data_IF_448993840548
#
_entry.id   IF_448993840548
#
_cell.length_a   1.000
_cell.length_b   1.000
_cell.length_c   1.000
_cell.angle_alpha   90.00
_cell.angle_beta   90.00
_cell.angle_gamma   90.00
#
_symmetry.space_group_name_H-M   'P 1'
#
loop_
_entity.id
_entity.type
_entity.pdbx_description
1 polymer ?
#
# COMPACT_ATOMS: atom_id res chain seq x y z
N UNK A 1 -33.12 -15.58 -1.81
CA UNK A 1 -31.73 -15.30 -2.18
C UNK A 1 -31.12 -13.86 -2.52
N UNK A 2 -30.22 -13.53 -1.09
CA UNK A 2 -30.01 -12.40 -1.17
C UNK A 2 -28.15 -12.48 -1.93
N UNK A 3 -28.77 -11.80 -3.29
CA UNK A 3 -27.50 -11.67 -4.03
C UNK A 3 -27.19 -10.31 -3.60
N UNK A 4 -26.86 -9.90 -2.40
CA UNK A 4 -25.91 -8.82 -2.34
C UNK A 4 -24.80 -8.67 -3.45
N UNK A 5 -25.51 -7.65 -4.20
CA UNK A 5 -24.13 -7.15 -4.96
C UNK A 5 -23.17 -6.77 -3.70
N UNK A 6 -21.82 -7.51 -3.61
CA UNK A 6 -20.46 -6.89 -3.30
C UNK A 6 -20.40 -6.08 -4.39
N UNK A 7 -20.31 -4.48 -4.57
CA UNK A 7 -20.01 -3.50 -5.15
C UNK A 7 -19.15 -3.13 -3.78
N UNK A 8 -17.39 -3.52 -4.10
CA UNK A 8 -16.64 -3.34 -3.34
C UNK A 8 -16.52 -2.21 -3.95
N UNK A 9 -17.23 -1.12 -2.72
CA UNK A 9 -17.39 0.16 -2.96
C UNK A 9 -15.48 0.79 -2.57
N UNK A 10 -15.12 1.90 -3.90
CA UNK A 10 -13.87 2.47 -3.77
C UNK A 10 -13.21 2.46 -1.89
N UNK A 11 -14.17 2.83 -1.27
CA UNK A 11 -13.61 2.89 0.37
C UNK A 11 -13.32 1.72 0.81
N UNK A 12 -14.34 0.88 0.84
CA UNK A 12 -14.02 -0.40 0.78
C UNK A 12 -12.79 -1.02 0.86
N UNK A 13 -12.15 -0.76 -0.96
CA UNK A 13 -10.86 -1.16 -1.24
C UNK A 13 -9.68 -0.76 -0.70
N UNK A 14 -10.05 1.01 -0.28
CA UNK A 14 -9.10 1.93 0.33
C UNK A 14 -8.96 1.06 1.88
N UNK A 15 -9.91 0.87 2.96
CA UNK A 15 -9.73 -0.08 3.92
C UNK A 15 -8.67 -1.29 4.34
N UNK A 16 -9.59 -2.22 3.05
CA UNK A 16 -8.99 -3.06 2.87
C UNK A 16 -7.01 -3.08 2.68
N UNK A 17 -6.92 -2.37 1.77
CA UNK A 17 -5.55 -1.99 1.77
C UNK A 17 -4.96 -1.52 2.31
N UNK A 18 -4.97 -0.63 3.22
CA UNK A 18 -4.58 -0.12 4.64
C UNK A 18 -4.10 -0.96 5.35
N UNK A 19 -5.26 -1.96 6.10
CA UNK A 19 -5.49 -2.97 6.89
C UNK A 19 -4.35 -4.15 6.54
N UNK A 20 -4.18 -4.29 4.92
CA UNK A 20 -3.32 -5.02 4.60
C UNK A 20 -1.82 -5.10 4.92
N UNK A 21 -1.76 -3.81 4.47
CA UNK A 21 -0.28 -3.07 4.48
C UNK A 21 0.18 -2.87 5.93
N UNK A 22 -0.64 -2.77 6.67
CA UNK A 22 -0.37 -2.49 8.07
C UNK A 22 -0.22 -3.98 8.59
N UNK A 23 -1.16 -4.89 8.62
CA UNK A 23 -0.35 -6.28 8.97
C UNK A 23 0.99 -6.94 8.46
N UNK A 24 1.28 -6.45 6.87
CA UNK A 24 2.64 -6.73 6.74
C UNK A 24 3.50 -5.81 7.57
N UNK A 25 3.21 -4.76 7.89
CA UNK A 25 4.86 -4.07 8.17
C UNK A 25 4.99 -4.96 9.81
N UNK A 26 3.41 -4.96 10.42
CA UNK A 26 3.93 -5.07 11.83
C UNK A 26 4.31 -6.82 11.97
N UNK A 27 3.43 -7.50 10.86
CA UNK A 27 3.67 -9.07 11.73
C UNK A 27 4.74 -9.96 10.34
N UNK A 28 4.98 -9.53 9.36
CA UNK A 28 5.15 -9.35 7.88
C UNK A 28 4.53 -10.64 6.91
N UNK A 29 3.74 -11.26 7.39
CA UNK A 29 3.21 -12.50 6.61
C UNK A 29 1.29 -12.04 6.84
N UNK A 30 0.89 -12.88 5.66
CA UNK A 30 -0.34 -12.93 5.30
C UNK A 30 -0.50 -14.27 5.14
N UNK A 31 -2.01 -14.72 5.61
CA UNK A 31 -1.99 -16.41 4.83
C UNK A 31 -2.05 -16.94 3.86
N UNK A 32 -1.61 -16.39 2.90
CA UNK A 32 -1.50 -16.48 1.61
C UNK A 32 0.02 -15.85 1.26
N UNK A 33 0.42 -15.53 2.01
CA UNK A 33 2.30 -15.29 1.57
C UNK A 33 2.76 -16.77 1.36
N UNK A 34 3.52 -17.06 0.16
CA UNK A 34 4.26 -17.69 -0.33
C UNK A 34 5.55 -17.47 -1.23
N UNK A 35 6.56 -17.88 -0.72
CA UNK A 35 8.05 -17.78 -0.61
C UNK A 35 8.46 -16.02 -1.29
N UNK A 36 8.05 -15.19 0.07
CA UNK A 36 8.13 -13.43 0.13
C UNK A 36 7.34 -13.03 -0.50
N UNK A 37 6.28 -13.56 -1.08
CA UNK A 37 5.65 -12.65 -2.06
C UNK A 37 3.66 -13.17 -1.84
N UNK A 38 3.11 -11.29 -1.45
CA UNK A 38 2.10 -11.65 -1.12
C UNK A 38 1.28 -10.64 -2.28
N UNK A 39 0.57 -11.43 -3.05
CA UNK A 39 -0.20 -10.56 -4.02
C UNK A 39 -1.41 -9.95 -3.70
N UNK A 40 -1.92 -9.86 -2.57
CA UNK A 40 -2.27 -9.32 -1.59
C UNK A 40 -1.69 -7.62 -1.18
N UNK A 41 -0.21 -8.06 -0.72
CA UNK A 41 0.05 -7.10 -0.14
C UNK A 41 0.68 -5.87 -0.93
N UNK A 42 1.08 -6.62 -2.61
CA UNK A 42 1.26 -5.86 -4.08
C UNK A 42 -0.01 -5.09 -4.36
N UNK A 43 -1.14 -6.15 -3.97
CA UNK A 43 -2.57 -5.16 -4.61
C UNK A 43 -2.85 -3.89 -3.71
N UNK A 44 -2.65 -4.09 -2.53
CA UNK A 44 -2.56 -3.13 -1.15
C UNK A 44 -1.98 -1.92 -0.98
N UNK A 45 -0.43 -2.18 -1.97
CA UNK A 45 0.26 -1.25 -1.48
C UNK A 45 -0.06 -0.42 -3.22
N UNK A 46 -0.30 -0.85 -4.05
CA UNK A 46 -0.82 -0.61 -5.14
C UNK A 46 -2.19 0.62 -5.50
N UNK A 47 -2.88 0.01 -4.48
CA UNK A 47 -3.96 0.35 -4.39
C UNK A 47 -4.12 1.48 -3.55
N UNK A 48 -3.15 1.97 -2.15
CA UNK A 48 -3.26 2.74 -1.74
C UNK A 48 -2.24 4.00 -2.50
N UNK A 49 -1.56 3.86 -3.62
CA UNK A 49 -0.81 4.49 -4.53
C UNK A 49 -2.01 5.80 -5.45
N UNK A 50 -3.35 5.05 -5.69
CA UNK A 50 -4.16 5.70 -6.25
C UNK A 50 -5.12 7.08 -5.14
N UNK A 51 -4.56 6.77 -3.80
CA UNK A 51 -4.93 7.57 -2.99
C UNK A 51 -4.21 8.78 -2.51
N UNK A 52 -4.60 9.79 -2.16
CA UNK A 52 -3.82 11.03 -1.35
C UNK A 52 -3.43 10.18 -0.33
N UNK A 53 -4.28 9.82 0.79
CA UNK A 53 -3.98 9.51 2.24
C UNK A 53 -3.00 7.90 2.44
N UNK A 54 -3.54 7.32 0.91
CA UNK A 54 -2.66 6.32 1.34
C UNK A 54 -1.16 6.43 0.50
N UNK A 55 -0.92 7.03 -0.40
CA UNK A 55 0.53 7.47 -0.36
C UNK A 55 1.31 8.02 0.72
N UNK A 56 0.33 8.95 1.18
CA UNK A 56 1.32 9.29 2.84
C UNK A 56 1.19 8.74 3.90
N UNK A 57 0.86 7.67 3.90
CA UNK A 57 0.63 6.34 4.60
C UNK A 57 2.08 5.66 4.04
N UNK A 58 2.09 5.12 3.33
CA UNK A 58 3.36 4.38 2.67
C UNK A 58 4.38 5.22 2.58
N UNK A 59 4.39 6.34 2.59
CA UNK A 59 5.65 7.36 2.89
C UNK A 59 6.29 6.95 4.82
N UNK A 60 5.20 7.12 5.28
CA UNK A 60 5.25 7.26 6.53
C UNK A 60 6.07 5.73 7.09
N UNK A 61 5.36 4.83 6.21
CA UNK A 61 6.01 3.33 6.76
C UNK A 61 6.98 2.97 5.60
N UNK A 62 7.60 4.15 4.87
CA UNK A 62 9.34 3.93 4.12
C UNK A 62 8.88 3.00 3.10
N UNK A 63 8.05 2.34 2.60
CA UNK A 63 7.18 1.73 1.23
C UNK A 63 7.05 2.42 0.35
N UNK A 64 6.85 4.06 0.32
CA UNK A 64 6.94 4.60 -1.02
C UNK A 64 8.38 5.83 -0.77
N UNK A 65 9.19 6.14 -1.85
CA UNK A 65 10.28 6.82 -1.63
C UNK A 65 9.29 8.10 -1.25
N UNK A 66 9.75 9.10 -0.27
CA UNK A 66 9.30 10.68 -0.22
C UNK A 66 9.86 11.67 -1.24
N UNK A 67 9.02 11.94 -2.46
CA UNK A 67 9.20 12.78 -3.59
C UNK A 67 9.93 13.59 -3.27
N UNK A 68 10.54 13.81 -1.59
CA UNK A 68 11.54 14.95 -1.52
C UNK A 68 13.28 14.41 -1.04
N UNK A 69 13.85 13.42 -2.44
CA UNK A 69 14.98 13.55 -2.54
C UNK A 69 15.38 13.06 -3.23
N UNK A 70 15.42 13.96 -4.54
CA UNK A 70 16.52 14.38 -5.60
C UNK A 70 17.65 14.93 -4.68
N UNK A 71 18.71 14.06 -4.83
CA UNK A 71 20.24 14.54 -4.26
C UNK A 71 20.44 15.96 -5.41
N UNK A 72 20.73 16.50 -4.41
CA UNK A 72 20.98 18.23 -5.23
C UNK A 72 22.27 17.98 -5.89
N UNK A 73 21.67 17.39 -7.56
CA UNK A 73 22.65 17.28 -8.39
C UNK A 73 23.29 18.65 -8.78
N UNK A 74 24.43 19.24 -8.41
CA UNK A 74 25.19 20.44 -8.69
C UNK A 74 25.91 21.20 -7.42
N UNK A 75 27.01 20.71 -7.35
CA UNK A 75 28.44 21.35 -6.72
C UNK A 75 29.54 20.73 -7.55
N UNK A 76 29.59 22.30 -8.46
CA UNK A 76 30.64 22.46 -9.17
C UNK A 76 32.03 22.35 -7.77
N UNK A 77 33.28 21.75 -8.16
CA UNK A 77 33.95 22.31 -7.51
C UNK A 77 34.96 23.17 -7.98
#
# INVERSE_FOLDING_TARGET
MTSTGESARPVDRFESARLTVLQHVGVRTCFHCRDNECKQYAWAVEELTHHAGGRHLLCRLGLLPTAHNSPPEGQPR
#
